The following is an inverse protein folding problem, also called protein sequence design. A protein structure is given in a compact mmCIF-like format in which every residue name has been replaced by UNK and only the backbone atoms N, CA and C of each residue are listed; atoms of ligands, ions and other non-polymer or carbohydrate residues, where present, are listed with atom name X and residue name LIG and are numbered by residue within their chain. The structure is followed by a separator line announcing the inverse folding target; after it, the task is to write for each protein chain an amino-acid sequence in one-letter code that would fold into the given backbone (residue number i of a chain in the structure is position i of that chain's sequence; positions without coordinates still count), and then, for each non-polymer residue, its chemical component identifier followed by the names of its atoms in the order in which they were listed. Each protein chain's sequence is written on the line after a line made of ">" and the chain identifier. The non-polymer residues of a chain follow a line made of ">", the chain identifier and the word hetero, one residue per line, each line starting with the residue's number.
data_IF_291608709679
#
_entry.id   IF_291608709679
#
_cell.length_a   1.000
_cell.length_b   1.000
_cell.length_c   1.000
_cell.angle_alpha   90.00
_cell.angle_beta   90.00
_cell.angle_gamma   90.00
#
_symmetry.space_group_name_H-M   'P 1'
#
loop_
_entity.id
_entity.type
_entity.pdbx_description
1 polymer ?
#
# COMPACT_ATOMS: atom_id res chain seq x y z
N UNK A 1 -15.39 -23.04 17.11
CA UNK A 1 -15.70 -21.32 16.84
C UNK A 1 -14.34 -21.02 15.89
N UNK A 2 -14.57 -21.08 14.82
CA UNK A 2 -14.08 -21.01 13.34
C UNK A 2 -12.86 -20.22 13.35
N UNK A 3 -11.78 -20.20 13.59
CA UNK A 3 -10.69 -19.88 12.89
C UNK A 3 -10.24 -18.64 11.69
N UNK A 4 -11.49 -19.05 10.81
CA UNK A 4 -11.61 -18.39 9.68
C UNK A 4 -11.99 -17.40 9.70
N UNK A 5 -13.06 -16.54 10.58
CA UNK A 5 -13.94 -15.48 10.62
C UNK A 5 -13.32 -14.11 11.70
N UNK A 6 -12.36 -14.76 11.84
CA UNK A 6 -10.92 -13.53 13.09
C UNK A 6 -10.31 -13.03 11.73
N UNK A 7 -9.85 -14.09 11.07
CA UNK A 7 -8.57 -13.84 10.16
C UNK A 7 -8.91 -12.89 9.26
N UNK A 8 -10.16 -12.74 8.12
CA UNK A 8 -10.31 -12.24 7.38
C UNK A 8 -10.86 -10.90 7.82
N UNK A 9 -11.17 -10.37 9.19
CA UNK A 9 -11.79 -9.21 9.44
C UNK A 9 -10.52 -8.38 9.61
N UNK A 10 -9.15 -9.00 10.42
CA UNK A 10 -7.94 -8.28 10.36
C UNK A 10 -7.31 -8.07 8.99
N UNK A 11 -7.55 -9.19 7.96
CA UNK A 11 -7.06 -8.39 6.75
C UNK A 11 -7.71 -7.76 6.20
N UNK A 12 -9.08 -7.47 6.31
CA UNK A 12 -10.17 -6.31 5.86
C UNK A 12 -9.58 -4.87 6.25
N UNK A 13 -9.42 -5.18 7.96
CA UNK A 13 -9.18 -4.17 8.33
C UNK A 13 -7.76 -3.30 8.16
N UNK A 14 -6.40 -3.98 8.03
CA UNK A 14 -5.34 -3.53 7.25
C UNK A 14 -5.56 -2.83 6.31
N UNK A 15 -6.25 -3.39 4.90
CA UNK A 15 -6.83 -3.07 3.66
C UNK A 15 -7.25 -1.78 3.82
N UNK A 16 -8.32 -1.45 4.64
CA UNK A 16 -9.07 -0.43 4.96
C UNK A 16 -7.66 0.59 5.36
N UNK A 17 -6.83 0.32 6.21
CA UNK A 17 -6.18 1.32 6.87
C UNK A 17 -5.43 1.67 5.75
N UNK A 18 -4.35 1.09 5.27
CA UNK A 18 -3.53 1.32 4.45
C UNK A 18 -4.18 1.91 3.14
N UNK A 19 -5.57 2.12 2.47
CA UNK A 19 -6.41 2.62 1.55
C UNK A 19 -6.83 3.70 2.10
N UNK A 20 -7.10 4.32 3.54
CA UNK A 20 -7.04 5.78 3.92
C UNK A 20 -6.09 6.32 3.90
N UNK A 21 -4.87 5.75 4.47
CA UNK A 21 -3.54 6.57 4.55
C UNK A 21 -3.50 6.81 2.84
N UNK A 22 -3.13 6.32 2.28
CA UNK A 22 -2.96 6.58 1.03
C UNK A 22 -3.93 7.55 0.57
N UNK A 23 -4.89 7.20 0.45
CA UNK A 23 -6.11 8.40 -0.02
C UNK A 23 -5.90 9.63 0.37
N UNK A 24 -5.95 9.72 1.73
CA UNK A 24 -6.37 11.17 3.00
C UNK A 24 -4.38 11.88 2.53
N UNK A 25 -3.23 10.69 2.42
CA UNK A 25 -2.24 11.89 1.77
C UNK A 25 -2.12 11.78 0.42
N UNK A 26 -2.94 10.95 -0.86
CA UNK A 26 -2.78 11.85 -1.76
C UNK A 26 -4.01 13.27 -1.93
N UNK A 27 -5.05 12.87 -1.45
CA UNK A 27 -5.73 14.40 -1.28
C UNK A 27 -5.23 15.90 -0.69
N UNK A 28 -4.39 15.39 0.09
CA UNK A 28 -3.91 16.93 0.74
C UNK A 28 -2.43 17.22 0.04
N UNK A 29 -1.61 16.29 -0.82
CA UNK A 29 -0.67 17.01 -1.85
C UNK A 29 -1.49 17.77 -2.89
N UNK A 30 -2.72 16.90 -3.37
CA UNK A 30 -3.54 17.37 -4.42
C UNK A 30 -4.03 18.81 -3.86
N UNK A 31 -4.40 18.98 -2.72
CA UNK A 31 -5.15 20.11 -2.05
C UNK A 31 -3.83 21.10 -2.42
N UNK A 32 -2.69 20.74 -1.74
CA UNK A 32 -1.71 21.74 -1.89
C UNK A 32 -1.27 22.50 -3.00
N UNK A 33 -1.53 21.52 -4.05
CA UNK A 33 -0.75 22.00 -5.39
C UNK A 33 -2.26 22.59 -6.14
N UNK A 34 -3.27 22.95 -5.64
CA UNK A 34 -4.71 23.39 -5.81
C UNK A 34 -5.37 22.97 -7.01
N UNK A 35 -5.35 21.81 -7.10
CA UNK A 35 -5.74 20.46 -8.23
C UNK A 35 -6.99 20.03 -7.23
N UNK A 36 -7.78 21.01 -6.91
CA UNK A 36 -8.91 19.98 -6.59
C UNK A 36 -9.95 19.16 -6.88
N UNK A 37 -10.14 19.26 -8.61
CA UNK A 37 -10.50 18.38 -9.30
C UNK A 37 -10.26 17.49 -9.15
N UNK A 38 -9.15 17.36 -8.97
CA UNK A 38 -8.15 15.54 -8.98
C UNK A 38 -8.36 14.72 -7.58
N UNK A 39 -8.17 15.88 -6.62
CA UNK A 39 -8.55 16.04 -4.88
C UNK A 39 -10.02 15.11 -4.99
N UNK A 40 -10.88 15.81 -5.58
CA UNK A 40 -12.37 15.45 -5.55
C UNK A 40 -12.63 14.22 -6.20
N UNK A 41 -12.24 13.67 -7.14
CA UNK A 41 -12.06 12.65 -7.93
C UNK A 41 -11.45 11.73 -7.00
N UNK A 42 -10.60 11.83 -5.90
CA UNK A 42 -10.04 10.73 -5.85
C UNK A 42 -10.74 10.42 -4.25
N UNK A 43 -11.45 11.68 -3.40
CA UNK A 43 -12.48 11.28 -2.66
C UNK A 43 -13.86 10.84 -2.97
N UNK A 44 -14.13 10.73 -4.41
CA UNK A 44 -15.59 10.18 -4.82
C UNK A 44 -14.93 8.21 -4.88
N UNK A 45 -14.16 8.36 -5.58
CA UNK A 45 -13.36 6.75 -5.80
C UNK A 45 -12.90 6.09 -5.06
N UNK A 46 -12.16 6.44 -3.54
CA UNK A 46 -12.28 6.61 -2.39
C UNK A 46 -13.63 5.86 -1.39
N UNK A 47 -14.87 6.57 -1.61
CA UNK A 47 -16.07 6.73 -1.75
C UNK A 47 -16.74 5.36 -1.45
N UNK A 48 -16.56 5.39 -3.18
CA UNK A 48 -17.45 4.43 -3.72
C UNK A 48 -16.80 3.18 -3.41
N UNK A 49 -14.74 3.07 -3.56
CA UNK A 49 -14.86 1.78 -3.09
C UNK A 49 -14.96 1.43 -1.55
N UNK A 50 -14.82 2.15 -0.69
CA UNK A 50 -15.41 2.02 0.70
C UNK A 50 -17.22 1.20 1.15
N UNK A 51 -17.63 2.25 0.12
CA UNK A 51 -19.34 1.62 0.32
C UNK A 51 -19.19 0.32 -1.03
N UNK A 52 -18.77 0.20 -1.56
CA UNK A 52 -18.59 -1.20 -2.44
C UNK A 52 -17.62 -2.20 -1.92
N UNK A 53 -17.44 -2.15 -0.55
CA UNK A 53 -16.01 -2.96 0.06
C UNK A 53 -16.72 -4.38 0.42
N UNK A 54 -16.35 -5.41 0.09
CA UNK A 54 -17.19 -6.97 0.38
C UNK A 54 -18.04 -7.45 -0.50
N UNK A 55 -18.46 -6.33 -1.50
CA UNK A 55 -19.45 -7.02 -2.44
C UNK A 55 -18.56 -7.75 -3.84
N UNK A 56 -17.41 -8.07 -3.46
CA UNK A 56 -16.70 -8.78 -4.58
C UNK A 56 -15.63 -9.25 -4.26
N UNK A 57 -15.77 -10.22 -2.66
CA UNK A 57 -14.77 -10.99 -2.61
C UNK A 57 -13.77 -11.48 -3.07
N UNK A 58 -13.82 -12.54 -4.22
CA UNK A 58 -13.23 -13.07 -5.37
C UNK A 58 -12.29 -12.34 -5.61
N UNK A 59 -12.60 -11.09 -6.33
CA UNK A 59 -11.82 -10.21 -7.06
C UNK A 59 -10.90 -9.47 -6.31
N UNK A 60 -11.32 -9.35 -4.93
CA UNK A 60 -10.31 -9.20 -3.75
C UNK A 60 -8.86 -9.83 -3.53
N UNK A 61 -9.34 -11.05 -3.24
CA UNK A 61 -8.16 -11.84 -3.03
C UNK A 61 -7.74 -12.41 -4.41
N UNK A 62 -7.84 -12.26 -5.57
CA UNK A 62 -6.74 -12.15 -7.01
C UNK A 62 -6.23 -10.97 -7.03
N UNK A 63 -6.59 -9.97 -6.83
CA UNK A 63 -5.70 -8.61 -6.64
C UNK A 63 -4.83 -8.45 -5.42
N UNK A 64 -4.57 -9.27 -4.49
CA UNK A 64 -4.52 -9.24 -3.56
C UNK A 64 -2.82 -10.14 -3.63
N UNK A 65 -1.69 -9.03 -3.71
CA UNK A 65 -0.06 -9.66 -3.76
C UNK A 65 0.23 -10.27 -1.97
N UNK A 66 -0.10 -11.31 -1.78
CA UNK A 66 0.13 -12.31 -0.48
C UNK A 66 1.63 -11.84 -0.27
N UNK A 67 1.91 -10.89 0.82
CA UNK A 67 3.46 -10.29 1.20
C UNK A 67 4.09 -11.42 2.22
N UNK A 68 5.04 -12.54 2.08
CA UNK A 68 4.86 -13.15 2.81
C UNK A 68 5.84 -12.82 4.19
N UNK A 69 4.89 -13.81 4.96
CA UNK A 69 4.74 -13.10 6.69
C UNK A 69 6.37 -13.49 7.26
N UNK A 70 7.04 -14.05 6.33
CA UNK A 70 8.65 -14.19 6.84
C UNK A 70 9.14 -13.46 5.77
N UNK A 71 9.90 -11.88 6.09
CA UNK A 71 11.32 -11.57 5.01
C UNK A 71 12.16 -12.14 5.51
N UNK A 72 12.45 -12.95 5.34
CA UNK A 72 14.16 -13.78 5.76
C UNK A 72 15.03 -13.04 5.12
N UNK A 73 15.68 -12.03 6.25
CA UNK A 73 16.67 -10.99 6.24
C UNK A 73 17.79 -11.10 5.28
N UNK A 74 17.20 -10.61 3.94
CA UNK A 74 18.52 -11.21 2.70
C UNK A 74 18.17 -9.92 1.36
N UNK A 75 18.76 -8.59 1.97
CA UNK A 75 19.64 -7.58 1.34
C UNK A 75 20.14 -6.78 2.11
N UNK A 76 21.55 -7.49 2.16
CA UNK A 76 22.57 -7.53 2.37
C UNK A 76 22.84 -5.44 1.83
N UNK A 77 22.25 -4.46 2.24
CA UNK A 77 22.64 -3.50 1.80
C UNK A 77 24.15 -3.13 2.34
N UNK A 78 25.39 -3.83 1.26
CA UNK A 78 26.92 -3.58 1.81
C UNK A 78 27.33 -4.29 0.59
N UNK A 79 27.74 -3.41 -0.43
CA UNK A 79 29.30 -3.31 -0.75
C UNK A 79 29.28 -2.71 -2.14
N UNK A 80 29.75 -1.58 -2.65
CA UNK A 80 30.32 -1.06 -4.10
C UNK A 80 30.31 0.41 -4.08
N UNK A 81 30.09 1.20 -2.75
CA UNK A 81 30.73 2.35 -2.79
C UNK A 81 31.72 2.98 -1.94
N UNK A 82 32.79 1.91 -2.22
CA UNK A 82 34.10 2.70 -1.75
C UNK A 82 34.95 2.56 -2.88
N UNK A 83 35.32 3.72 -3.71
CA UNK A 83 36.54 4.54 -3.35
C UNK A 83 37.60 4.36 -4.27
N UNK A 84 37.52 4.91 -5.46
CA UNK A 84 38.51 6.03 -4.83
C UNK A 84 39.74 5.77 -5.47
N UNK A 85 40.45 5.84 -7.09
CA UNK A 85 41.83 6.67 -7.79
C UNK A 85 43.17 5.86 -7.04
N UNK A 86 43.53 6.00 -8.40
CA UNK A 86 45.20 5.73 -8.19
C UNK A 86 45.78 4.40 -8.17
N UNK A 87 47.21 4.23 -9.10
CA UNK A 87 48.02 4.76 -9.87
C UNK A 87 48.70 3.78 -10.64
N UNK A 88 49.36 3.72 -11.58
CA UNK A 88 50.57 3.01 -12.28
C UNK A 88 51.22 2.05 -11.76
N UNK A 89 51.43 0.69 -12.63
CA UNK A 89 52.42 0.42 -12.94
C UNK A 89 52.50 -0.51 -14.01
#
# INVERSE_FOLDING_TARGET
>A
MSQGDVTMDAAMERRVSVATGWASTRIAILDSEERYEDSYAVTQEFREWITCMGENQSLLDENTLVVPRNPSKRYRLVDGLAGDLGAEA
#
